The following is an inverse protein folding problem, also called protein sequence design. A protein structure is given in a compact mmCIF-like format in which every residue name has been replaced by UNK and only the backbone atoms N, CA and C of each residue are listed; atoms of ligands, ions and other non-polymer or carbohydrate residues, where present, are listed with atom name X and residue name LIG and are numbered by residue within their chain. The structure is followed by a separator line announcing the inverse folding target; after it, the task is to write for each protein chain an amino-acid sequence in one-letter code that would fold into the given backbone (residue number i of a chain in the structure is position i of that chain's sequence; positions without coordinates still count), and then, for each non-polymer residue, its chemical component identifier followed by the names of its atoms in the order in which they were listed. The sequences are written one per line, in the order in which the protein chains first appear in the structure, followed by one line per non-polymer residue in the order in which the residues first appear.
data_IF_149839824509
#
_entry.id   IF_149839824509
#
_cell.length_a   1.000
_cell.length_b   1.000
_cell.length_c   1.000
_cell.angle_alpha   90.00
_cell.angle_beta   90.00
_cell.angle_gamma   90.00
#
_symmetry.space_group_name_H-M   'P 1'
#
loop_
_entity.id
_entity.type
_entity.pdbx_description
1 polymer ?
#
# COMPACT_ATOMS: atom_id res chain seq x y z
N UNK A 1 -47.01 -11.97 42.80
CA UNK A 1 -47.88 -13.45 41.88
C UNK A 1 -46.74 -12.88 40.69
N UNK A 2 -45.77 -13.78 40.75
CA UNK A 2 -45.42 -15.20 40.14
C UNK A 2 -45.76 -15.00 38.90
N UNK A 3 -44.25 -15.20 37.96
CA UNK A 3 -43.39 -17.17 38.34
C UNK A 3 -42.16 -16.62 37.38
N UNK A 4 -40.79 -17.04 37.99
CA UNK A 4 -40.14 -18.33 37.01
C UNK A 4 -39.47 -18.00 35.44
N UNK A 5 -38.72 -18.75 35.19
CA UNK A 5 -37.34 -19.45 35.58
C UNK A 5 -36.12 -19.84 35.06
N UNK A 6 -35.07 -20.33 35.70
CA UNK A 6 -34.23 -21.34 35.04
C UNK A 6 -33.40 -20.40 34.15
N UNK A 7 -32.33 -20.85 33.54
CA UNK A 7 -31.32 -21.85 33.95
C UNK A 7 -29.97 -21.71 33.53
N UNK A 8 -28.72 -21.89 34.27
CA UNK A 8 -27.53 -21.95 33.48
C UNK A 8 -26.22 -21.83 34.13
N UNK A 9 -25.91 -22.67 35.09
CA UNK A 9 -24.68 -23.56 35.58
C UNK A 9 -23.70 -23.25 33.72
N UNK A 10 -22.39 -23.34 33.80
CA UNK A 10 -21.80 -24.18 33.45
C UNK A 10 -20.72 -23.34 32.13
N UNK A 11 -19.39 -24.03 32.59
CA UNK A 11 -18.36 -23.88 31.62
C UNK A 11 -17.19 -22.73 31.96
N UNK A 12 -16.48 -23.18 32.24
CA UNK A 12 -14.62 -24.29 31.90
C UNK A 12 -14.33 -23.55 30.73
N UNK A 13 -13.46 -23.19 30.36
CA UNK A 13 -11.79 -23.40 30.72
C UNK A 13 -10.78 -23.36 29.78
N UNK A 14 -9.85 -22.85 30.56
CA UNK A 14 -8.50 -22.36 29.85
C UNK A 14 -8.43 -21.32 28.73
N UNK A 15 -7.33 -20.63 28.60
CA UNK A 15 -6.15 -20.83 28.44
C UNK A 15 -4.51 -20.06 29.00
N UNK A 16 -3.79 -20.65 30.00
CA UNK A 16 -2.36 -19.84 29.65
C UNK A 16 -1.38 -19.98 28.50
N UNK A 17 -1.09 -19.04 27.68
CA UNK A 17 -0.80 -18.83 26.75
C UNK A 17 -0.26 -17.18 26.87
N UNK A 18 1.48 -17.25 26.70
CA UNK A 18 2.13 -16.56 27.02
C UNK A 18 2.28 -14.84 26.28
N UNK A 19 2.22 -14.17 26.81
CA UNK A 19 2.52 -13.02 25.87
C UNK A 19 4.33 -12.74 25.77
N UNK A 20 4.45 -13.51 24.39
CA UNK A 20 5.65 -13.36 23.76
C UNK A 20 6.12 -11.88 23.87
N UNK A 21 7.14 -11.65 24.01
CA UNK A 21 7.55 -10.26 24.49
C UNK A 21 7.95 -9.45 23.38
N UNK A 22 7.14 -8.87 23.00
CA UNK A 22 6.77 -8.15 21.68
C UNK A 22 8.43 -7.09 21.42
N UNK A 23 9.43 -7.74 20.63
CA UNK A 23 10.82 -7.51 20.15
C UNK A 23 10.35 -6.02 20.16
N UNK A 24 10.39 -5.21 20.73
CA UNK A 24 11.31 -3.63 20.82
C UNK A 24 11.81 -3.13 19.70
N UNK A 25 11.40 -3.27 18.42
CA UNK A 25 12.14 -2.68 17.34
C UNK A 25 12.79 -1.27 17.55
N UNK A 26 13.88 -1.17 17.53
CA UNK A 26 15.32 0.13 17.95
C UNK A 26 14.68 1.06 16.71
N UNK A 27 13.52 1.53 17.06
CA UNK A 27 12.89 2.96 16.83
C UNK A 27 14.44 4.40 17.14
N UNK A 28 14.76 3.46 18.24
CA UNK A 28 15.54 4.56 19.23
C UNK A 28 16.83 4.45 18.21
N UNK A 29 17.56 3.91 17.35
CA UNK A 29 18.89 4.22 16.16
C UNK A 29 18.41 5.70 15.38
N UNK A 30 17.02 5.44 15.02
CA UNK A 30 16.80 6.29 13.88
C UNK A 30 16.31 7.71 14.42
N UNK A 31 15.87 8.16 16.13
CA UNK A 31 15.32 9.30 16.08
C UNK A 31 15.77 10.52 15.71
N UNK A 32 17.03 10.66 15.56
CA UNK A 32 17.70 11.69 15.73
C UNK A 32 17.67 12.20 14.11
N UNK A 33 17.44 10.96 13.25
CA UNK A 33 17.78 11.52 11.63
C UNK A 33 15.99 12.46 11.14
N UNK A 34 16.66 14.00 11.46
CA UNK A 34 15.32 14.46 10.60
C UNK A 34 15.16 14.38 9.41
N UNK A 35 13.66 14.64 9.09
CA UNK A 35 13.03 13.98 7.40
C UNK A 35 13.85 15.26 6.55
N UNK A 36 14.29 14.61 5.62
CA UNK A 36 14.84 15.67 4.63
C UNK A 36 13.35 16.35 3.99
N UNK A 37 13.71 17.48 3.49
CA UNK A 37 13.06 18.15 2.61
C UNK A 37 12.07 16.98 1.45
N UNK A 38 11.28 17.95 0.99
CA UNK A 38 10.40 17.74 0.00
C UNK A 38 11.00 18.09 -1.11
N UNK A 39 11.29 16.76 -1.92
CA UNK A 39 11.32 17.24 -3.86
C UNK A 39 10.65 18.03 -4.10
N UNK A 40 10.94 19.31 -4.73
CA UNK A 40 9.99 20.12 -5.56
C UNK A 40 9.31 19.42 -6.70
N UNK A 41 10.08 18.69 -7.56
CA UNK A 41 9.55 17.87 -8.83
C UNK A 41 8.74 17.03 -8.33
N UNK A 42 8.47 16.17 -7.13
CA UNK A 42 7.54 15.65 -6.19
C UNK A 42 5.92 16.31 -6.38
N UNK A 43 6.24 17.32 -5.74
CA UNK A 43 5.08 18.55 -4.95
C UNK A 43 4.47 18.54 -6.48
N UNK A 44 4.53 18.78 -7.69
CA UNK A 44 4.17 19.06 -9.03
C UNK A 44 3.04 17.86 -8.47
N UNK A 45 3.62 16.75 -8.98
CA UNK A 45 2.04 15.27 -8.84
C UNK A 45 1.34 15.32 -7.72
N UNK A 46 1.73 15.68 -6.45
CA UNK A 46 1.09 15.72 -4.88
C UNK A 46 -0.07 17.04 -5.72
N UNK A 47 0.41 18.01 -5.99
CA UNK A 47 -0.72 18.79 -6.59
C UNK A 47 -1.68 18.54 -7.82
N UNK A 48 -0.87 17.82 -8.40
CA UNK A 48 -2.20 17.43 -10.13
C UNK A 48 -3.32 15.98 -9.23
N UNK A 49 -2.23 16.13 -7.76
CA UNK A 49 -3.40 14.57 -7.66
C UNK A 49 -4.74 15.22 -6.87
N UNK A 50 -4.24 16.17 -6.24
CA UNK A 50 -5.21 17.14 -5.43
C UNK A 50 -6.15 18.53 -5.73
N UNK A 51 -5.85 18.43 -6.90
CA UNK A 51 -6.48 19.21 -8.06
C UNK A 51 -8.26 18.13 -8.42
N UNK A 52 -9.20 18.91 -8.13
CA UNK A 52 -10.72 18.07 -8.68
C UNK A 52 -10.93 18.28 -9.66
N UNK A 53 -10.25 19.22 -11.14
CA UNK A 53 -10.80 19.41 -12.17
C UNK A 53 -10.91 18.63 -13.01
N UNK A 54 -11.59 18.55 -13.39
CA UNK A 54 -11.97 17.41 -14.55
C UNK A 54 -10.89 17.70 -15.87
N UNK A 55 -10.15 18.46 -16.48
CA UNK A 55 -9.34 19.18 -17.48
C UNK A 55 -8.23 19.43 -17.09
N UNK A 56 -7.13 18.75 -15.96
CA UNK A 56 -6.57 18.93 -15.10
C UNK A 56 -5.19 18.12 -16.22
N UNK A 57 -4.23 18.56 -16.58
CA UNK A 57 -3.13 18.10 -17.05
C UNK A 57 -1.75 17.67 -16.38
N UNK A 58 -1.35 16.98 -16.66
CA UNK A 58 -0.10 16.19 -15.92
C UNK A 58 0.83 16.24 -16.48
N UNK A 59 2.18 17.54 -16.40
CA UNK A 59 3.21 18.63 -16.91
C UNK A 59 4.63 18.14 -16.28
N UNK A 60 4.37 17.56 -15.01
CA UNK A 60 5.60 17.22 -13.85
C UNK A 60 6.02 15.98 -14.72
N UNK A 61 5.59 14.93 -14.40
CA UNK A 61 6.14 13.54 -15.07
C UNK A 61 6.55 13.90 -16.58
N UNK A 62 8.09 13.93 -16.90
CA UNK A 62 8.42 13.33 -18.52
C UNK A 62 8.23 12.27 -19.27
N UNK A 63 7.09 11.17 -18.95
CA UNK A 63 6.74 10.23 -19.40
C UNK A 63 6.10 10.11 -20.34
N UNK A 64 5.94 9.37 -21.19
CA UNK A 64 5.27 8.92 -22.71
C UNK A 64 3.87 8.64 -22.01
N UNK A 65 3.26 9.27 -22.53
CA UNK A 65 1.48 8.52 -22.50
C UNK A 65 0.77 8.25 -23.43
N UNK A 66 -0.42 7.27 -23.55
CA UNK A 66 -0.78 6.79 -25.21
C UNK A 66 -2.22 8.72 -25.00
N UNK A 67 -2.84 8.64 -25.86
CA UNK A 67 -4.02 9.93 -26.27
C UNK A 67 -5.09 9.91 -25.10
N UNK A 68 -4.71 8.61 -24.33
CA UNK A 68 -6.06 8.28 -23.04
C UNK A 68 -5.17 8.88 -22.03
N UNK A 69 -3.78 8.97 -21.92
CA UNK A 69 -3.22 9.72 -20.67
C UNK A 69 -2.54 8.37 -19.80
N UNK A 70 -2.56 7.37 -20.59
CA UNK A 70 -1.79 5.91 -19.60
C UNK A 70 -0.43 5.88 -20.13
N UNK A 71 0.42 5.35 -19.24
CA UNK A 71 1.56 4.77 -20.02
C UNK A 71 1.80 3.82 -20.56
N UNK A 72 2.80 4.06 -21.35
CA UNK A 72 2.95 3.60 -22.96
C UNK A 72 4.12 2.30 -22.92
N UNK A 73 3.84 1.29 -23.07
CA UNK A 73 4.91 0.26 -22.69
C UNK A 73 4.90 -0.64 -24.62
N UNK A 74 6.31 -0.17 -24.55
CA UNK A 74 6.97 -0.30 -26.22
C UNK A 74 6.93 -1.88 -26.30
N UNK A 75 6.11 -2.22 -27.44
CA UNK A 75 5.99 -3.71 -27.77
C UNK A 75 7.29 -4.53 -28.38
N UNK A 76 8.23 -4.03 -28.40
CA UNK A 76 9.99 -4.40 -28.30
C UNK A 76 9.89 -4.69 -26.58
N UNK A 77 9.67 -4.04 -25.58
CA UNK A 77 9.96 -4.36 -24.41
C UNK A 77 8.96 -5.68 -24.09
N UNK A 78 8.11 -5.70 -24.03
CA UNK A 78 7.08 -6.72 -23.72
C UNK A 78 7.23 -7.93 -24.39
N UNK A 79 7.66 -8.52 -25.56
CA UNK A 79 8.53 -8.99 -26.37
C UNK A 79 9.70 -9.49 -25.31
N UNK A 80 10.66 -8.73 -25.04
CA UNK A 80 11.77 -9.00 -24.39
C UNK A 80 10.96 -9.82 -23.22
N UNK A 81 10.43 -8.96 -22.39
CA UNK A 81 9.52 -9.45 -20.99
C UNK A 81 9.21 -10.87 -21.42
N UNK A 82 8.55 -11.14 -22.30
CA UNK A 82 7.95 -12.64 -22.30
C UNK A 82 8.96 -14.15 -22.65
N UNK A 83 10.47 -13.34 -23.17
CA UNK A 83 11.32 -14.19 -23.30
C UNK A 83 12.08 -14.56 -22.02
N UNK A 84 12.45 -13.50 -21.60
CA UNK A 84 12.91 -13.22 -20.28
C UNK A 84 12.09 -14.24 -19.21
N UNK A 85 10.89 -13.96 -19.20
CA UNK A 85 9.88 -14.75 -18.59
C UNK A 85 10.11 -16.26 -18.28
N UNK A 86 10.38 -16.81 -19.92
CA UNK A 86 10.16 -18.29 -19.56
C UNK A 86 8.94 -18.69 -20.38
N UNK A 87 8.03 -17.44 -20.47
CA UNK A 87 6.80 -18.19 -21.07
C UNK A 87 6.37 -18.14 -22.75
N UNK A 88 7.53 -18.60 -23.47
CA UNK A 88 7.43 -19.00 -24.74
C UNK A 88 7.20 -20.46 -25.13
N UNK A 89 5.60 -20.63 -25.62
CA UNK A 89 5.44 -22.03 -26.51
C UNK A 89 5.98 -21.10 -27.97
N UNK A 90 7.16 -21.80 -28.19
CA UNK A 90 7.45 -21.58 -29.58
C UNK A 90 6.93 -22.37 -30.60
#
# INVERSE_FOLDING_TARGET
MAQLLRSGCSGRVLASGAVGAARSMSTAWWRHVEPAPKDPILGVTEAFLADPSPDKVNVGVGAYRDDNGKPVVLECVREAERRIAGNLNM
#
